data_IF_493814247611
#
_entry.id   IF_493814247611
#
_cell.length_a   1.000
_cell.length_b   1.000
_cell.length_c   1.000
_cell.angle_alpha   90.00
_cell.angle_beta   90.00
_cell.angle_gamma   90.00
#
_symmetry.space_group_name_H-M   'P 1'
#
loop_
_entity.id
_entity.type
_entity.pdbx_description
1 polymer ?
#
# COMPACT_ATOMS: atom_id res chain seq x y z
N UNK A 1 46.30 8.59 33.82
CA UNK A 1 44.93 9.26 33.69
C UNK A 1 45.42 9.45 32.94
N UNK A 2 45.78 9.54 31.36
CA UNK A 2 45.60 10.18 30.01
C UNK A 2 44.93 9.68 29.08
N UNK A 3 43.30 10.09 29.02
CA UNK A 3 42.30 10.43 27.87
C UNK A 3 43.22 10.39 26.81
N UNK A 4 44.02 9.94 25.63
CA UNK A 4 44.22 10.06 24.23
C UNK A 4 42.95 9.52 23.74
N UNK A 5 42.44 10.21 22.97
CA UNK A 5 41.85 10.17 21.89
C UNK A 5 41.64 8.86 21.07
N UNK A 6 40.29 8.63 20.98
CA UNK A 6 39.82 7.83 20.11
C UNK A 6 39.81 8.59 18.72
N UNK A 7 40.98 9.20 18.14
CA UNK A 7 40.76 9.41 16.55
C UNK A 7 41.66 8.72 15.83
N UNK A 8 41.14 7.53 15.01
CA UNK A 8 41.42 6.46 14.20
C UNK A 8 42.52 7.66 13.05
N UNK A 9 43.82 7.61 13.05
CA UNK A 9 44.65 8.14 12.55
C UNK A 9 44.52 7.66 10.76
N UNK A 10 43.49 7.50 9.84
CA UNK A 10 43.30 6.56 8.79
C UNK A 10 42.49 7.49 7.67
N UNK A 11 41.59 8.81 8.39
CA UNK A 11 40.73 8.96 7.31
C UNK A 11 40.92 10.16 6.36
N UNK A 12 42.15 10.16 6.27
CA UNK A 12 42.48 11.62 5.43
C UNK A 12 42.67 11.31 3.84
N UNK A 13 43.01 9.73 3.44
CA UNK A 13 42.96 9.76 1.82
C UNK A 13 41.60 9.09 1.15
N UNK A 14 40.94 8.71 2.04
CA UNK A 14 39.32 7.94 1.80
C UNK A 14 38.65 8.35 2.42
N UNK A 15 38.82 9.56 2.21
CA UNK A 15 37.23 10.54 2.56
C UNK A 15 36.20 10.36 2.07
N UNK A 16 36.16 9.89 0.76
CA UNK A 16 34.69 10.16 -0.32
C UNK A 16 34.52 8.69 -0.57
N UNK A 17 35.33 7.43 0.02
CA UNK A 17 34.96 5.83 -0.25
C UNK A 17 33.43 5.89 1.42
N UNK A 18 33.43 6.39 2.42
CA UNK A 18 33.02 5.93 3.53
C UNK A 18 31.45 6.70 3.05
N UNK A 19 31.74 8.17 2.46
CA UNK A 19 30.79 8.64 2.01
C UNK A 19 29.72 8.07 1.22
N UNK A 20 30.39 7.16 0.33
CA UNK A 20 29.68 6.22 -0.78
C UNK A 20 28.95 5.43 -0.03
N UNK A 21 29.62 4.80 0.53
CA UNK A 21 29.30 3.58 1.40
C UNK A 21 27.61 3.94 1.95
N UNK A 22 27.93 5.52 2.74
CA UNK A 22 27.01 5.88 3.34
C UNK A 22 25.60 6.17 2.75
N UNK A 23 26.21 6.39 1.74
CA UNK A 23 24.99 6.93 0.72
C UNK A 23 24.00 5.61 -0.24
N UNK A 24 25.06 4.50 -0.16
CA UNK A 24 24.37 2.70 -0.38
C UNK A 24 23.66 2.48 0.73
N UNK A 25 24.22 2.91 1.67
CA UNK A 25 23.42 2.14 2.65
C UNK A 25 22.44 2.64 3.04
N UNK A 26 22.29 3.88 2.81
CA UNK A 26 20.83 4.76 2.78
C UNK A 26 19.89 4.56 1.35
N UNK A 27 20.48 4.15 0.62
CA UNK A 27 19.72 3.98 -0.56
C UNK A 27 19.16 2.42 -0.38
N UNK A 28 19.63 1.45 0.09
CA UNK A 28 19.41 0.21 0.55
C UNK A 28 18.27 0.37 1.33
N UNK A 29 18.52 0.61 2.82
CA UNK A 29 17.46 1.08 3.90
C UNK A 29 16.05 1.45 2.89
N UNK A 30 16.18 2.83 2.32
CA UNK A 30 15.12 3.12 1.57
C UNK A 30 14.34 2.24 0.69
N UNK A 31 15.09 1.42 -0.01
CA UNK A 31 14.27 0.27 -1.13
C UNK A 31 13.62 -0.75 0.06
N UNK A 32 14.35 -1.04 0.70
CA UNK A 32 13.64 -1.97 1.89
C UNK A 32 12.74 -1.17 2.30
N UNK A 33 12.13 -0.02 2.90
CA UNK A 33 11.18 0.42 3.52
C UNK A 33 10.06 0.35 2.57
N UNK A 34 10.56 0.94 1.77
CA UNK A 34 9.87 0.93 0.08
C UNK A 34 8.99 -0.35 -0.07
N UNK A 35 9.88 -1.40 -0.30
CA UNK A 35 9.45 -2.61 -0.22
C UNK A 35 8.90 -3.37 0.73
N UNK A 36 8.99 -3.22 1.92
CA UNK A 36 7.92 -3.93 2.50
C UNK A 36 6.68 -2.83 2.81
N UNK A 37 6.39 -1.81 2.98
CA UNK A 37 5.66 -0.80 2.74
C UNK A 37 5.16 -1.20 1.30
N UNK A 38 5.58 -1.42 0.02
CA UNK A 38 4.56 -1.92 -1.06
C UNK A 38 4.10 -3.39 -0.93
N UNK A 39 4.73 -4.22 -0.06
CA UNK A 39 4.27 -5.41 0.44
C UNK A 39 2.94 -5.11 1.44
N UNK A 40 3.05 -4.49 2.30
CA UNK A 40 1.88 -4.59 3.41
C UNK A 40 0.45 -3.67 2.54
N UNK A 41 1.18 -2.98 1.79
CA UNK A 41 0.05 -1.73 0.97
C UNK A 41 -0.24 -2.80 0.11
N UNK A 42 0.12 -4.10 -0.60
CA UNK A 42 -0.42 -5.00 -1.94
C UNK A 42 -1.24 -5.81 -0.95
N UNK A 43 -0.86 -5.67 0.40
CA UNK A 43 -1.60 -6.81 1.35
C UNK A 43 -2.97 -5.97 1.43
N UNK A 44 -2.66 -4.60 1.12
CA UNK A 44 -3.77 -3.74 1.67
C UNK A 44 -4.46 -3.09 0.80
N UNK A 45 -4.26 -2.96 -0.57
CA UNK A 45 -4.70 -2.80 -1.73
C UNK A 45 -4.63 -3.08 -2.83
N UNK A 46 -4.45 -4.63 -2.80
CA UNK A 46 -5.84 -5.76 -2.92
C UNK A 46 -7.47 -4.64 -3.04
N UNK A 47 -7.41 -4.76 -2.12
CA UNK A 47 -8.33 -3.45 -1.12
C UNK A 47 -9.06 -2.72 -1.99
N UNK A 48 -7.96 -2.04 -2.87
CA UNK A 48 -8.37 -0.69 -3.47
C UNK A 48 -9.67 -0.92 -4.53
N UNK A 49 -8.94 -1.89 -5.41
CA UNK A 49 -9.54 -1.94 -6.47
C UNK A 49 -10.81 -2.92 -6.20
N UNK A 50 -10.43 -4.05 -5.04
CA UNK A 50 -11.16 -4.80 -4.31
C UNK A 50 -11.96 -4.17 -3.47
N UNK A 51 -11.92 -3.07 -2.70
CA UNK A 51 -13.06 -2.30 -2.52
C UNK A 51 -14.32 -2.03 -3.34
N UNK A 52 -13.53 -1.37 -4.07
CA UNK A 52 -14.65 -1.06 -5.09
C UNK A 52 -15.68 -2.14 -5.73
N UNK A 53 -15.06 -2.84 -5.88
CA UNK A 53 -15.70 -4.59 -6.30
C UNK A 53 -16.79 -5.16 -5.38
N UNK A 54 -15.95 -4.79 -4.16
CA UNK A 54 -16.95 -5.70 -2.60
C UNK A 54 -17.80 -4.73 -2.15
N UNK A 55 -17.58 -3.39 -2.54
CA UNK A 55 -18.94 -2.55 -2.09
C UNK A 55 -20.11 -2.35 -3.29
N UNK A 56 -19.53 -2.52 -4.55
CA UNK A 56 -20.36 -2.80 -5.72
C UNK A 56 -20.91 -4.32 -5.88
N UNK A 57 -20.41 -5.43 -5.15
CA UNK A 57 -20.86 -6.91 -5.03
C UNK A 57 -22.36 -6.81 -3.80
N UNK A 58 -21.62 -6.38 -2.65
CA UNK A 58 -22.67 -5.93 -1.03
C UNK A 58 -23.67 -4.93 -1.45
N UNK A 59 -23.39 -4.26 -2.87
CA UNK A 59 -24.93 -3.60 -2.99
C UNK A 59 -25.75 -3.97 -4.19
N UNK A 60 -25.01 -4.87 -4.99
CA UNK A 60 -26.27 -6.15 -5.65
C UNK A 60 -26.58 -7.28 -5.08
N UNK A 61 -26.11 -7.48 -4.19
CA UNK A 61 -26.62 -8.76 -3.35
C UNK A 61 -27.88 -7.70 -2.51
N UNK A 62 -27.71 -6.74 -1.96
CA UNK A 62 -28.60 -5.63 -1.57
C UNK A 62 -29.89 -6.01 -1.80
N UNK A 63 -29.75 -5.23 -2.85
CA UNK A 63 -30.79 -5.37 -4.07
C UNK A 63 -31.81 -6.54 -4.35
N UNK A 64 -30.93 -7.75 -4.79
CA UNK A 64 -31.66 -8.57 -4.73
C UNK A 64 -32.40 -9.52 -3.29
N UNK A 65 -31.96 -9.16 -2.44
CA UNK A 65 -32.59 -9.44 -1.34
C UNK A 65 -34.43 -8.36 -1.42
N UNK A 66 -34.07 -7.26 -1.76
CA UNK A 66 -35.47 -6.36 -1.69
C UNK A 66 -36.07 -7.07 -2.70
N UNK A 67 -35.53 -7.48 -3.94
CA UNK A 67 -36.49 -8.10 -5.15
C UNK A 67 -37.37 -9.23 -4.26
N UNK A 68 -36.32 -10.27 -3.77
CA UNK A 68 -36.59 -11.43 -3.48
C UNK A 68 -37.69 -11.25 -2.07
N UNK A 69 -37.85 -9.88 -1.17
CA UNK A 69 -38.83 -9.43 -0.82
C UNK A 69 -40.00 -8.97 -1.10
N UNK A 70 -39.79 -8.87 -2.30
CA UNK A 70 -40.93 -7.80 -3.08
C UNK A 70 -41.42 -6.22 -2.56
N UNK A 71 -39.78 -5.72 -1.95
CA UNK A 71 -40.14 -4.62 -1.68
C UNK A 71 -39.70 -3.48 -2.83
N UNK A 72 -39.33 -4.09 -3.82
CA UNK A 72 -39.39 -3.26 -5.82
C UNK A 72 -39.08 -4.29 -6.50
N UNK A 73 -39.88 -3.37 -7.38
CA UNK A 73 -40.33 -3.78 -8.52
C UNK A 73 -39.07 -4.18 -9.44
N UNK A 74 -39.29 -4.97 -10.59
CA UNK A 74 -38.60 -5.55 -11.45
C UNK A 74 -37.68 -4.27 -12.23
N UNK A 75 -38.87 -3.57 -12.80
CA UNK A 75 -37.98 -2.07 -13.83
C UNK A 75 -36.87 -1.14 -12.20
N UNK A 76 -37.92 -1.49 -11.26
CA UNK A 76 -36.23 -0.84 -10.28
C UNK A 76 -35.22 -1.28 -10.22
N UNK A 77 -35.16 -2.54 -10.12
CA UNK A 77 -34.27 -3.76 -9.91
C UNK A 77 -33.18 -3.52 -11.29
N UNK A 78 -33.78 -3.46 -12.43
CA UNK A 78 -32.78 -3.58 -13.55
C UNK A 78 -32.74 -1.85 -13.76
N UNK A 79 -32.96 -0.71 -13.18
CA UNK A 79 -32.31 0.35 -12.83
C UNK A 79 -31.28 0.05 -12.58
N UNK A 80 -31.44 0.02 -11.06
CA UNK A 80 -30.44 0.08 -10.44
C UNK A 80 -28.98 -0.78 -10.70
N UNK A 81 -29.58 -2.15 -10.76
CA UNK A 81 -28.47 -2.80 -11.44
C UNK A 81 -27.54 -2.29 -12.53
N UNK A 82 -28.06 -1.81 -13.59
CA UNK A 82 -27.50 -0.94 -14.95
C UNK A 82 -26.63 -0.04 -14.49
N UNK A 83 -27.41 0.68 -13.14
CA UNK A 83 -26.58 2.26 -12.54
C UNK A 83 -24.75 1.39 -12.19
N UNK A 84 -25.17 0.15 -11.37
CA UNK A 84 -23.87 -0.43 -10.55
C UNK A 84 -22.80 -1.23 -11.57
N UNK A 85 -23.42 -1.39 -13.03
CA UNK A 85 -22.49 -2.13 -13.65
C UNK A 85 -21.66 -0.78 -14.59
N UNK A 86 -22.21 0.16 -14.49
CA UNK A 86 -21.59 1.09 -15.41
C UNK A 86 -20.27 1.71 -14.32
#
# INVERSE_FOLDING_TARGET
>A
MHWYWWGWPGFSAFGWLPMIIMLVVYVLVAVVVIYFLAKIFRAGHASSEYSRNSERNRALETLKERYARGEITDEEFNRMRKNLER
#
